data_IF_129755144047
#
_entry.id   IF_129755144047
#
_cell.length_a   1.000
_cell.length_b   1.000
_cell.length_c   1.000
_cell.angle_alpha   90.00
_cell.angle_beta   90.00
_cell.angle_gamma   90.00
#
_symmetry.space_group_name_H-M   'P 1'
#
loop_
_entity.id
_entity.type
_entity.pdbx_description
1 polymer ?
#
# COMPACT_ATOMS: atom_id res chain seq x y z
N UNK A 1 -25.26 27.11 1.83
CA UNK A 1 -23.88 27.14 1.25
C UNK A 1 -23.07 27.75 2.50
N UNK A 2 -22.14 26.10 2.76
CA UNK A 2 -21.30 26.10 3.69
C UNK A 2 -20.33 25.20 2.75
N UNK A 3 -19.17 25.21 1.81
CA UNK A 3 -18.11 24.52 1.49
C UNK A 3 -17.34 24.60 2.64
N UNK A 4 -17.96 23.10 3.16
CA UNK A 4 -16.22 22.69 3.97
C UNK A 4 -15.65 22.14 2.85
N UNK A 5 -14.68 23.22 2.56
CA UNK A 5 -13.49 22.91 1.91
C UNK A 5 -12.62 21.90 3.06
N UNK A 6 -12.93 20.53 3.60
CA UNK A 6 -11.81 19.90 3.73
C UNK A 6 -10.45 20.04 3.39
N UNK A 7 -9.71 20.68 4.09
CA UNK A 7 -8.74 20.76 3.82
C UNK A 7 -8.10 19.21 4.34
N UNK A 8 -7.65 18.51 3.11
CA UNK A 8 -7.25 16.98 3.51
C UNK A 8 -5.90 17.14 3.83
N UNK A 9 -5.49 17.25 5.26
CA UNK A 9 -4.37 17.52 6.02
C UNK A 9 -3.46 16.50 5.33
N UNK A 10 -2.33 16.95 4.14
CA UNK A 10 -1.78 15.85 3.32
C UNK A 10 -0.32 15.47 4.60
N UNK A 11 -0.48 14.43 4.57
CA UNK A 11 0.42 13.05 5.62
C UNK A 11 1.47 13.41 4.95
N UNK A 12 2.18 13.80 3.81
CA UNK A 12 3.22 13.98 3.47
C UNK A 12 3.38 14.78 3.10
N UNK A 13 5.73 15.52 2.82
CA UNK A 13 6.40 14.25 2.83
C UNK A 13 6.43 12.97 4.33
N UNK A 14 6.45 11.57 4.23
CA UNK A 14 6.89 11.38 5.36
C UNK A 14 8.12 11.12 5.41
N UNK A 15 8.88 10.79 6.24
CA UNK A 15 10.30 11.14 7.08
C UNK A 15 10.81 10.20 7.34
N UNK A 16 11.43 9.24 7.45
CA UNK A 16 11.79 8.27 8.18
C UNK A 16 13.15 8.19 8.94
N UNK A 17 13.79 8.45 9.47
CA UNK A 17 15.17 8.38 10.39
C UNK A 17 15.59 7.48 11.25
N UNK A 18 16.89 6.36 10.88
CA UNK A 18 16.98 5.12 11.96
C UNK A 18 16.41 4.41 12.11
N UNK A 19 14.86 4.13 11.63
CA UNK A 19 14.32 3.82 11.68
C UNK A 19 14.54 1.68 11.93
N UNK A 20 14.56 1.01 13.27
CA UNK A 20 14.94 -0.18 13.57
C UNK A 20 13.54 -1.01 14.27
N UNK A 21 13.59 -1.96 13.76
CA UNK A 21 12.56 -3.17 14.15
C UNK A 21 13.28 -4.70 14.89
N UNK A 22 13.58 -4.96 15.80
CA UNK A 22 13.79 -6.10 16.48
C UNK A 22 12.72 -7.36 16.88
N UNK A 23 12.91 -8.34 16.26
CA UNK A 23 12.11 -9.22 16.63
C UNK A 23 12.61 -10.61 16.97
N UNK A 24 12.74 -11.18 18.63
CA UNK A 24 13.67 -11.71 19.21
C UNK A 24 15.36 -10.83 19.41
N UNK A 25 15.59 -11.79 18.50
CA UNK A 25 16.96 -11.59 18.37
C UNK A 25 17.68 -11.38 17.29
N UNK A 26 16.63 -11.31 16.11
CA UNK A 26 17.02 -10.95 14.46
C UNK A 26 16.12 -9.34 14.26
N UNK A 27 16.97 -8.33 13.77
CA UNK A 27 16.56 -7.23 13.43
C UNK A 27 16.29 -7.27 11.86
N UNK A 28 14.79 -6.68 12.15
CA UNK A 28 14.27 -7.25 10.83
C UNK A 28 14.03 -6.33 9.71
N UNK A 29 13.95 -4.35 10.51
CA UNK A 29 14.20 -3.15 9.84
C UNK A 29 15.50 -3.24 10.59
N UNK A 30 16.68 -2.32 10.22
CA UNK A 30 18.05 -1.72 10.70
C UNK A 30 17.97 -0.37 9.91
N UNK A 31 18.13 0.39 10.69
CA UNK A 31 18.46 1.64 10.71
C UNK A 31 18.16 2.35 9.26
N UNK A 32 16.65 2.13 8.85
CA UNK A 32 16.09 2.74 7.62
C UNK A 32 16.07 4.09 7.34
N UNK A 33 16.25 5.08 6.77
CA UNK A 33 16.44 6.39 6.62
C UNK A 33 16.00 6.59 4.92
N UNK A 34 14.66 7.27 5.09
CA UNK A 34 14.19 7.38 3.57
C UNK A 34 13.55 8.90 3.64
N UNK A 35 13.04 9.04 2.43
CA UNK A 35 11.57 10.31 2.51
C UNK A 35 11.01 9.78 1.39
N UNK A 36 9.42 9.81 1.53
CA UNK A 36 9.12 10.00 1.01
C UNK A 36 7.44 10.69 0.36
N UNK A 37 7.80 11.31 -0.65
CA UNK A 37 7.37 12.73 -1.45
C UNK A 37 6.06 12.76 -1.48
N UNK A 38 5.22 13.63 -1.50
CA UNK A 38 3.83 13.29 -1.72
C UNK A 38 3.38 13.17 -3.06
N UNK A 39 2.29 12.84 -2.92
CA UNK A 39 1.65 12.57 -4.39
C UNK A 39 2.26 11.62 -5.42
N UNK A 40 2.88 10.69 -4.69
CA UNK A 40 3.80 9.73 -5.66
C UNK A 40 3.28 8.03 -5.28
N UNK A 41 3.55 7.48 -6.22
CA UNK A 41 3.84 5.69 -6.14
C UNK A 41 5.31 5.84 -5.61
N UNK A 42 5.27 5.10 -4.90
CA UNK A 42 6.72 4.69 -4.45
C UNK A 42 6.84 2.59 -4.62
N UNK A 43 7.47 1.76 -5.23
CA UNK A 43 6.99 0.71 -5.10
C UNK A 43 8.66 0.12 -4.07
N UNK A 44 8.26 -0.51 -3.69
CA UNK A 44 9.32 -1.37 -2.15
C UNK A 44 9.79 -2.33 -2.69
N UNK A 45 10.71 -3.08 -3.34
CA UNK A 45 11.72 -3.80 -3.95
C UNK A 45 12.69 -4.99 -3.25
N UNK A 46 12.67 -5.90 -3.53
CA UNK A 46 13.80 -6.23 -2.95
C UNK A 46 13.52 -8.17 -2.97
N UNK A 47 14.27 -8.98 -1.98
CA UNK A 47 13.82 -10.54 -2.09
C UNK A 47 12.87 -10.39 -1.29
N UNK A 48 12.23 -11.76 -0.81
CA UNK A 48 11.28 -12.22 -0.15
C UNK A 48 12.34 -12.16 1.32
N UNK A 49 11.63 -12.29 2.44
CA UNK A 49 12.82 -11.45 3.79
C UNK A 49 13.21 -10.43 4.05
N UNK A 50 13.53 -9.72 3.00
CA UNK A 50 13.64 -8.04 3.23
C UNK A 50 13.29 -7.21 3.89
N UNK A 51 12.35 -7.75 4.76
CA UNK A 51 11.64 -6.94 5.47
C UNK A 51 10.27 -5.96 4.68
N UNK A 52 9.80 -6.23 3.76
CA UNK A 52 9.09 -4.86 2.80
C UNK A 52 7.69 -4.78 3.49
N UNK A 53 7.05 -6.02 3.95
CA UNK A 53 5.91 -5.81 4.52
C UNK A 53 5.85 -5.55 6.17
N UNK A 54 6.60 -5.77 6.90
CA UNK A 54 7.32 -4.63 8.03
C UNK A 54 7.05 -3.43 8.00
N UNK A 55 8.43 -3.05 6.79
CA UNK A 55 7.77 -1.36 6.79
C UNK A 55 6.99 -0.99 6.57
N UNK A 56 5.75 -1.63 5.69
CA UNK A 56 4.17 -1.12 5.21
C UNK A 56 3.37 -0.88 6.39
N UNK A 57 3.60 -2.41 7.87
CA UNK A 57 2.79 -2.14 8.73
C UNK A 57 3.85 -1.02 9.98
N UNK A 58 4.67 -0.72 9.67
CA UNK A 58 5.17 0.01 10.41
C UNK A 58 4.52 1.67 10.12
N UNK A 59 4.88 2.06 8.58
CA UNK A 59 4.14 3.12 8.55
C UNK A 59 2.98 3.24 8.33
N UNK A 60 2.15 2.14 8.94
CA UNK A 60 0.63 1.97 9.25
C UNK A 60 0.43 2.13 11.05
N UNK A 61 1.58 2.60 11.00
CA UNK A 61 1.11 1.87 13.15
C UNK A 61 0.46 0.63 13.62
N UNK A 62 0.53 -0.42 12.71
CA UNK A 62 0.62 -2.01 13.39
C UNK A 62 1.64 -2.59 13.95
N UNK A 63 2.92 -2.14 13.59
CA UNK A 63 3.92 -2.33 14.32
C UNK A 63 4.62 -1.39 15.30
N UNK A 64 4.64 -1.44 16.40
CA UNK A 64 5.84 0.10 16.86
C UNK A 64 7.55 -0.82 16.40
N UNK A 65 8.12 0.45 16.57
CA UNK A 65 9.48 0.90 16.14
C UNK A 65 10.51 0.54 17.57
N UNK A 66 11.38 0.19 17.43
CA UNK A 66 12.41 -0.21 18.72
C UNK A 66 13.52 1.10 19.27
N UNK A 67 13.66 1.52 17.48
CA UNK A 67 14.54 2.53 17.74
C UNK A 67 14.05 3.64 16.32
N UNK A 68 14.37 4.83 16.12
CA UNK A 68 14.55 5.71 14.90
C UNK A 68 13.14 6.87 15.21
N UNK A 69 12.66 7.26 14.58
CA UNK A 69 11.67 8.56 14.64
C UNK A 69 10.92 8.21 13.09
N UNK A 70 10.02 8.57 12.63
CA UNK A 70 8.96 8.65 11.60
C UNK A 70 7.90 9.81 12.21
N UNK A 71 8.00 10.81 10.96
CA UNK A 71 6.95 11.92 11.20
C UNK A 71 5.88 11.89 9.79
N UNK A 72 5.05 12.16 9.76
CA UNK A 72 3.98 12.18 8.67
C UNK A 72 3.56 13.82 8.71
N UNK A 73 4.16 14.86 7.30
CA UNK A 73 4.63 16.31 7.32
C UNK A 73 4.07 16.47 8.79
N UNK A 74 5.75 16.46 9.46
CA UNK A 74 6.08 16.89 10.77
C UNK A 74 5.64 16.62 11.77
N UNK A 75 4.91 15.41 11.56
CA UNK A 75 3.78 15.23 12.95
C UNK A 75 4.49 13.68 13.41
N UNK A 76 4.66 13.16 14.25
CA UNK A 76 4.43 11.71 14.80
C UNK A 76 2.89 11.36 14.38
N UNK A 77 2.98 9.63 14.35
CA UNK A 77 1.81 9.07 14.05
C UNK A 77 0.80 9.62 15.76
N UNK A 78 -0.38 9.48 14.97
CA UNK A 78 -1.44 9.57 16.12
C UNK A 78 -2.95 9.44 15.54
N UNK A 79 -3.63 9.29 16.21
CA UNK A 79 -5.31 8.77 15.61
C UNK A 79 -5.40 9.34 14.70
N UNK A 80 -5.39 10.31 14.76
CA UNK A 80 -5.92 11.06 13.45
C UNK A 80 -4.95 11.08 11.71
N UNK A 81 -4.34 10.72 12.10
CA UNK A 81 -3.15 10.09 10.99
C UNK A 81 -3.44 9.11 10.27
N UNK A 82 -3.62 8.02 11.41
CA UNK A 82 -3.65 6.33 11.24
C UNK A 82 -5.37 6.12 10.52
N UNK A 83 -5.98 7.45 10.57
CA UNK A 83 -7.90 7.22 10.04
C UNK A 83 -7.68 8.12 8.60
N UNK A 84 -6.28 8.33 8.27
CA UNK A 84 -5.98 8.56 6.72
C UNK A 84 -5.19 7.72 6.18
N UNK A 85 -4.84 6.72 6.68
CA UNK A 85 -3.83 5.53 6.07
C UNK A 85 -5.01 4.10 6.00
N UNK A 86 -4.39 3.36 4.45
CA UNK A 86 -5.42 2.59 4.52
C UNK A 86 -4.21 1.38 4.13
N UNK A 87 -3.94 0.33 4.24
CA UNK A 87 -3.68 -0.83 4.06
C UNK A 87 -4.31 -2.04 3.62
N UNK A 88 -4.03 -2.29 2.19
CA UNK A 88 -4.26 -3.54 1.62
C UNK A 88 -2.90 -4.49 1.95
N UNK A 89 -3.83 -5.74 2.70
CA UNK A 89 -2.60 -7.13 3.22
C UNK A 89 -2.68 -7.77 1.32
N UNK A 90 -1.19 -8.33 1.28
CA UNK A 90 -1.55 -9.77 0.41
C UNK A 90 -2.48 -10.94 0.35
N UNK A 91 -2.39 -11.45 1.52
CA UNK A 91 -3.74 -12.23 2.10
C UNK A 91 -4.85 -11.47 2.16
N UNK A 92 -6.15 -11.37 1.18
CA UNK A 92 -7.51 -10.81 2.22
C UNK A 92 -8.13 -10.85 3.17
N UNK A 93 -8.31 -10.15 4.27
CA UNK A 93 -8.96 -10.28 5.11
C UNK A 93 -10.54 -9.71 5.39
N UNK A 94 -11.08 -11.11 5.08
CA UNK A 94 -12.84 -10.48 4.80
C UNK A 94 -13.33 -11.40 5.86
N UNK A 95 -14.85 -10.86 6.27
CA UNK A 95 -15.58 -10.78 7.16
C UNK A 95 -16.20 -12.10 6.09
N UNK A 96 -16.80 -13.29 7.32
CA UNK A 96 -17.86 -13.80 6.86
C UNK A 96 -19.12 -13.20 6.66
N UNK A 97 -18.97 -12.46 5.46
CA UNK A 97 -20.68 -11.58 4.96
C UNK A 97 -20.51 -11.73 3.57
N UNK A 98 -21.69 -10.63 3.02
CA UNK A 98 -21.80 -10.63 1.97
C UNK A 98 -20.89 -9.65 1.39
N UNK A 99 -20.55 -9.59 0.19
CA UNK A 99 -19.76 -8.61 -0.71
C UNK A 99 -20.07 -6.88 -0.11
N UNK A 100 -21.00 -6.33 0.18
CA UNK A 100 -21.84 -5.47 0.09
C UNK A 100 -21.95 -5.38 1.43
N UNK A 101 -22.01 -6.50 2.37
CA UNK A 101 -21.87 -6.32 3.81
C UNK A 101 -20.29 -5.78 4.57
N UNK A 102 -19.65 -6.12 3.94
CA UNK A 102 -18.05 -5.77 3.87
C UNK A 102 -17.63 -4.87 3.98
N UNK A 103 -17.85 -4.40 2.86
CA UNK A 103 -17.97 -2.44 2.49
C UNK A 103 -19.14 -1.84 3.72
N UNK A 104 -20.04 -1.98 3.57
CA UNK A 104 -21.03 -1.73 4.84
C UNK A 104 -20.10 -1.41 6.42
N UNK A 105 -19.21 -2.39 6.70
CA UNK A 105 -18.78 -2.41 8.15
C UNK A 105 -17.83 -1.79 8.39
N UNK A 106 -17.75 -1.01 6.94
CA UNK A 106 -16.26 0.18 7.21
C UNK A 106 -16.73 1.28 7.57
N UNK A 107 -17.75 1.68 7.37
CA UNK A 107 -18.74 3.21 7.08
C UNK A 107 -19.33 3.04 8.87
N UNK A 108 -18.75 4.49 9.78
CA UNK A 108 -19.48 4.31 10.76
C UNK A 108 -21.09 5.04 11.31
N UNK A 109 -20.94 5.64 9.89
CA UNK A 109 -22.57 5.78 9.42
C UNK A 109 -23.08 5.37 8.45
N UNK A 110 -24.35 4.47 8.58
CA UNK A 110 -25.37 4.12 7.67
C UNK A 110 -26.19 4.57 6.96
N UNK A 111 -26.00 5.11 6.09
CA UNK A 111 -27.26 5.95 5.35
C UNK A 111 -27.33 6.01 3.95
N UNK A 112 -28.80 6.50 3.15
CA UNK A 112 -28.66 6.20 1.94
C UNK A 112 -26.93 6.67 1.04
N UNK A 113 -26.70 8.00 1.58
CA UNK A 113 -25.30 8.31 0.73
C UNK A 113 -24.45 7.18 0.70
N UNK A 114 -24.11 6.90 2.05
CA UNK A 114 -23.07 5.77 2.43
C UNK A 114 -23.14 4.44 1.40
N UNK A 115 -24.88 4.47 0.73
CA UNK A 115 -24.88 2.90 -0.22
C UNK A 115 -24.62 3.13 -1.52
N UNK A 116 -25.32 4.56 -2.05
CA UNK A 116 -24.74 4.79 -3.33
C UNK A 116 -22.85 4.96 -3.32
N UNK A 117 -22.30 5.23 -2.65
CA UNK A 117 -20.73 5.40 -2.42
C UNK A 117 -19.94 3.47 -2.49
N UNK A 118 -20.81 2.77 -2.04
CA UNK A 118 -20.22 1.52 -1.58
C UNK A 118 -20.81 1.05 -3.18
N UNK A 119 -21.68 1.04 -3.98
CA UNK A 119 -22.15 0.42 -5.49
C UNK A 119 -21.72 1.09 -5.96
N UNK A 120 -20.96 2.59 -5.87
CA UNK A 120 -20.54 3.04 -7.11
C UNK A 120 -18.60 2.60 -6.88
N UNK A 121 -18.46 1.94 -5.67
CA UNK A 121 -16.66 1.39 -5.48
C UNK A 121 -16.70 -0.24 -6.22
N UNK A 122 -17.92 -0.46 -5.59
CA UNK A 122 -18.20 -2.09 -5.79
C UNK A 122 -18.12 -2.11 -7.75
N UNK A 123 -18.83 -1.48 -8.03
CA UNK A 123 -19.51 -0.75 -10.10
C UNK A 123 -17.80 -0.94 -10.32
N UNK A 124 -16.63 -0.15 -9.85
CA UNK A 124 -15.53 0.53 -10.06
C UNK A 124 -14.45 -0.87 -10.15
N UNK A 125 -14.47 -2.21 -8.81
CA UNK A 125 -13.88 -3.28 -8.72
C UNK A 125 -14.52 -4.04 -9.10
N UNK A 126 -15.36 -4.08 -10.67
CA UNK A 126 -15.74 -5.24 -11.08
C UNK A 126 -16.67 -6.43 -10.15
N UNK A 127 -17.07 -6.16 -9.08
CA UNK A 127 -17.57 -6.54 -8.18
C UNK A 127 -19.18 -6.46 -8.17
N UNK A 128 -20.11 -5.25 -9.16
CA UNK A 128 -21.04 -5.22 -9.00
C UNK A 128 -22.45 -6.16 -8.77
N UNK A 129 -21.93 -6.95 -9.76
CA UNK A 129 -23.34 -8.39 -9.57
C UNK A 129 -22.91 -8.58 -8.40
N UNK A 130 -22.18 -8.89 -7.67
CA UNK A 130 -21.93 -10.01 -6.85
C UNK A 130 -22.03 -9.69 -5.56
N UNK A 131 -22.86 -8.36 -5.30
CA UNK A 131 -22.96 -7.56 -3.67
C UNK A 131 -23.73 -8.73 -2.60
N UNK A 132 -24.52 -9.24 -2.91
CA UNK A 132 -25.04 -10.30 -2.34
C UNK A 132 -24.47 -11.55 -1.65
N UNK A 133 -23.63 -11.99 -2.65
CA UNK A 133 -22.76 -13.12 -2.70
C UNK A 133 -21.85 -12.75 -1.36
N UNK A 134 -21.88 -14.45 -0.44
CA UNK A 134 -21.06 -14.10 0.50
C UNK A 134 -19.54 -14.34 -0.12
N UNK A 135 -18.75 -13.63 0.41
CA UNK A 135 -17.36 -12.64 0.74
C UNK A 135 -15.97 -14.14 0.35
N UNK A 136 -16.46 -14.96 0.92
CA UNK A 136 -15.78 -16.07 0.85
C UNK A 136 -15.77 -16.98 -0.05
N UNK A 137 -16.68 -17.28 -1.33
CA UNK A 137 -16.99 -17.24 -2.54
C UNK A 137 -16.11 -16.88 -3.43
N UNK A 138 -15.62 -15.90 -3.43
CA UNK A 138 -15.09 -14.97 -4.32
C UNK A 138 -13.66 -15.60 -4.69
N UNK A 139 -13.45 -15.17 -5.62
CA UNK A 139 -11.72 -15.76 -6.13
C UNK A 139 -10.95 -15.18 -5.55
N UNK A 140 -9.35 -15.73 -5.50
CA UNK A 140 -8.71 -14.56 -4.87
C UNK A 140 -8.43 -13.16 -5.62
N UNK A 141 -8.53 -12.91 -7.01
CA UNK A 141 -8.62 -11.69 -7.32
C UNK A 141 -9.75 -10.70 -7.21
N UNK A 142 -10.93 -11.62 -6.99
CA UNK A 142 -12.25 -10.77 -6.52
C UNK A 142 -11.83 -10.42 -5.38
N UNK A 143 -11.42 -11.53 -4.02
CA UNK A 143 -10.93 -11.20 -2.56
C UNK A 143 -10.29 -9.64 -2.88
N UNK A 144 -9.22 -9.95 -3.35
CA UNK A 144 -8.30 -8.80 -3.23
C UNK A 144 -8.75 -7.46 -4.02
N UNK A 145 -9.79 -7.24 -5.15
CA UNK A 145 -10.18 -6.26 -5.59
C UNK A 145 -11.44 -5.75 -4.21
N UNK A 146 -11.78 -7.05 -3.45
CA UNK A 146 -12.95 -6.33 -2.34
C UNK A 146 -12.22 -5.36 -1.39
N UNK A 147 -10.70 -6.14 -1.28
CA UNK A 147 -10.16 -5.37 0.03
C UNK A 147 -9.78 -4.14 -0.46
N UNK A 148 -9.23 -3.94 -1.78
CA UNK A 148 -8.83 -2.54 -2.50
C UNK A 148 -9.86 -1.80 -1.97
N UNK A 149 -11.37 -2.04 -2.90
CA UNK A 149 -12.55 -1.32 -2.37
C UNK A 149 -13.12 -0.87 -1.11
N UNK A 150 -12.50 -1.74 -0.26
CA UNK A 150 -12.69 -1.41 1.32
C UNK A 150 -11.57 -0.81 1.76
N UNK A 151 -10.17 -0.24 0.99
CA UNK A 151 -9.60 0.87 2.12
C UNK A 151 -9.68 2.05 1.02
N UNK A 152 -10.45 2.00 -0.06
CA UNK A 152 -10.82 3.10 -0.83
C UNK A 152 -11.83 3.81 -0.53
N UNK A 153 -12.64 3.29 0.12
CA UNK A 153 -13.87 3.51 0.82
C UNK A 153 -14.01 4.64 1.70
N UNK A 154 -12.68 4.20 2.67
CA UNK A 154 -12.32 5.62 3.71
C UNK A 154 -11.87 7.08 3.19
N UNK A 155 -11.83 6.76 2.00
CA UNK A 155 -11.25 7.74 1.18
C UNK A 155 -9.59 8.05 1.71
N UNK A 156 -8.65 7.53 2.25
CA UNK A 156 -7.52 7.98 2.32
C UNK A 156 -6.51 8.87 1.61
N UNK A 157 -5.33 9.09 2.53
CA UNK A 157 -4.61 10.05 1.77
C UNK A 157 -3.58 9.35 2.05
N UNK A 158 -3.19 8.00 2.91
CA UNK A 158 -2.06 7.40 2.13
C UNK A 158 -2.54 6.02 2.44
N UNK A 159 -2.32 5.45 0.73
CA UNK A 159 -2.51 3.39 0.87
C UNK A 159 -1.33 2.97 0.37
N UNK A 160 -1.46 1.95 1.49
CA UNK A 160 -0.15 1.08 1.64
C UNK A 160 -0.84 -0.06 0.94
N UNK A 161 0.06 -1.11 -0.27
CA UNK A 161 -0.20 -1.83 -0.81
C UNK A 161 0.50 -3.20 -1.06
N UNK A 162 0.42 -4.42 0.16
CA UNK A 162 1.36 -5.27 0.14
C UNK A 162 0.74 -6.11 -0.79
N UNK A 163 1.93 -6.88 -1.44
CA UNK A 163 1.77 -7.32 -2.53
C UNK A 163 0.23 -7.61 -3.89
N UNK A 164 0.00 -6.13 -3.85
CA UNK A 164 -1.63 -6.07 -4.18
C UNK A 164 -2.22 -7.55 -5.16
N UNK A 165 -1.32 -7.75 -6.17
CA UNK A 165 -1.80 -8.51 -7.64
C UNK A 165 -0.54 -9.76 -7.77
N UNK A 166 0.08 -10.51 -6.88
CA UNK A 166 0.71 -11.92 -6.34
C UNK A 166 -0.35 -12.92 -6.32
N UNK A 167 -0.10 -13.94 -7.63
CA UNK A 167 -1.03 -14.52 -7.87
C UNK A 167 -2.58 -14.74 -8.19
N UNK A 168 -2.73 -13.41 -9.04
CA UNK A 168 -3.70 -13.04 -9.55
C UNK A 168 -3.38 -13.03 -11.47
N UNK A 169 -5.09 -13.72 -11.58
CA UNK A 169 -4.98 -13.32 -13.22
C UNK A 169 -4.89 -12.11 -13.69
N UNK A 170 -4.60 -11.88 -15.53
CA UNK A 170 -3.98 -10.40 -15.58
C UNK A 170 -5.38 -9.42 -16.03
N UNK A 171 -6.11 -9.74 -15.90
CA UNK A 171 -7.59 -8.94 -15.62
C UNK A 171 -7.99 -8.05 -13.97
N UNK A 172 -7.60 -9.03 -12.83
CA UNK A 172 -7.62 -8.40 -12.16
C UNK A 172 -6.20 -7.72 -11.71
N UNK A 173 -5.21 -8.33 -12.04
CA UNK A 173 -3.63 -7.13 -12.21
C UNK A 173 -3.85 -6.00 -12.64
N UNK A 174 -4.39 -5.76 -13.89
CA UNK A 174 -5.06 -4.76 -15.02
C UNK A 174 -5.46 -3.60 -13.82
N UNK A 175 -6.91 -4.33 -13.29
CA UNK A 175 -8.04 -3.07 -12.83
C UNK A 175 -8.00 -2.57 -11.33
N UNK A 176 -6.38 -3.73 -11.03
CA UNK A 176 -5.87 -2.82 -9.81
C UNK A 176 -4.89 -1.65 -10.50
N UNK A 177 -4.12 -1.97 -10.91
CA UNK A 177 -3.02 -1.38 -11.43
C UNK A 177 -3.80 0.01 -11.55
N UNK A 178 -4.96 -0.12 -12.53
CA UNK A 178 -5.34 1.31 -13.12
C UNK A 178 -6.42 2.41 -12.39
N UNK A 179 -6.78 1.03 -11.02
CA UNK A 179 -7.47 1.91 -10.13
C UNK A 179 -6.18 2.76 -8.84
N UNK A 180 -4.78 1.90 -9.06
CA UNK A 180 -3.48 2.54 -8.00
C UNK A 180 -3.32 3.88 -8.84
N UNK A 181 -3.19 3.98 -10.37
CA UNK A 181 -2.70 5.07 -11.50
C UNK A 181 -3.66 5.94 -10.87
N UNK A 182 -5.16 5.97 -10.82
CA UNK A 182 -6.14 6.78 -10.98
C UNK A 182 -6.36 7.64 -9.29
N UNK A 183 -5.96 6.59 -8.40
CA UNK A 183 -6.11 7.21 -6.94
C UNK A 183 -4.61 8.16 -6.64
N UNK A 184 -3.79 7.59 -7.58
CA UNK A 184 -2.51 8.74 -7.34
C UNK A 184 -2.44 10.08 -8.44
N UNK A 185 -3.56 9.88 -9.34
CA UNK A 185 -3.94 11.70 -10.37
C UNK A 185 -4.61 11.98 -9.24
N UNK A 186 -5.54 11.48 -8.62
CA UNK A 186 -6.23 12.27 -7.57
C UNK A 186 -5.27 12.96 -6.32
N UNK A 187 -4.55 12.67 -6.16
CA UNK A 187 -3.40 13.22 -5.34
C UNK A 187 -3.44 12.53 -4.35
N UNK A 188 -3.56 10.96 -3.83
CA UNK A 188 -2.75 10.27 -2.88
C UNK A 188 -1.67 10.09 -2.89
N UNK A 189 -1.01 9.01 -2.03
CA UNK A 189 0.23 8.83 -2.11
C UNK A 189 0.10 7.48 -1.60
N UNK A 190 0.77 6.60 -2.40
CA UNK A 190 0.54 5.30 -2.46
C UNK A 190 1.98 4.58 -2.43
N UNK A 191 2.32 3.68 -1.35
CA UNK A 191 3.47 3.04 -1.30
C UNK A 191 3.60 1.46 -0.93
N UNK A 192 3.62 0.71 -2.31
CA UNK A 192 3.18 -0.67 -3.11
C UNK A 192 4.71 -1.42 -2.53
N UNK A 193 4.49 -2.81 -2.08
CA UNK A 193 5.63 -3.41 -1.95
C UNK A 193 5.40 -4.68 -3.38
N UNK A 194 6.15 -5.59 -3.92
CA UNK A 194 6.15 -5.85 -5.02
C UNK A 194 7.50 -6.71 -5.41
N UNK A 195 6.90 -7.95 -6.11
CA UNK A 195 8.33 -8.51 -6.63
C UNK A 195 8.14 -8.76 -8.24
N UNK A 196 6.94 -8.37 -9.09
CA UNK A 196 7.17 -8.30 -10.40
C UNK A 196 7.56 -6.58 -10.22
N UNK A 197 8.82 -6.60 -11.22
CA UNK A 197 9.86 -5.92 -11.94
C UNK A 197 8.85 -5.05 -12.91
N UNK A 198 7.92 -5.65 -13.79
CA UNK A 198 7.41 -5.43 -14.56
C UNK A 198 5.92 -4.37 -14.16
N UNK A 199 5.42 -4.63 -12.96
CA UNK A 199 4.95 -3.89 -11.89
C UNK A 199 5.68 -2.47 -11.67
N UNK A 200 6.47 -2.50 -11.15
CA UNK A 200 7.46 -1.46 -10.73
C UNK A 200 7.62 -0.76 -11.53
N UNK A 201 7.67 -0.42 -13.09
CA UNK A 201 8.20 -0.09 -13.83
C UNK A 201 6.89 0.51 -14.18
N UNK A 202 6.15 -0.10 -14.37
CA UNK A 202 4.55 0.68 -14.54
C UNK A 202 4.04 1.43 -14.08
N UNK A 203 4.42 1.36 -12.57
CA UNK A 203 3.22 2.08 -11.81
C UNK A 203 4.24 3.24 -10.91
N UNK A 204 5.66 2.64 -10.35
CA UNK A 204 5.97 3.68 -9.45
C UNK A 204 7.13 4.65 -10.29
N UNK A 205 6.91 5.83 -9.37
CA UNK A 205 7.89 7.03 -9.77
C UNK A 205 9.53 6.60 -8.91
N UNK A 206 9.47 6.35 -7.64
CA UNK A 206 10.59 5.77 -7.12
C UNK A 206 10.58 4.52 -6.26
N UNK A 207 11.95 3.64 -6.44
CA UNK A 207 12.19 2.94 -5.68
C UNK A 207 12.69 2.73 -4.81
N UNK A 208 12.65 1.85 -3.47
CA UNK A 208 13.10 1.61 -2.07
C UNK A 208 13.67 0.19 -2.38
N UNK A 209 15.01 -0.06 -2.42
CA UNK A 209 15.55 -0.96 -2.93
C UNK A 209 15.71 -1.66 -1.26
N UNK A 210 15.06 -2.90 -0.58
CA UNK A 210 15.58 -3.44 0.28
C UNK A 210 16.29 -4.84 0.45
N UNK A 211 17.16 -5.06 0.93
CA UNK A 211 17.28 -6.34 1.58
C UNK A 211 18.15 -6.40 3.17
N UNK A 212 18.34 -7.70 3.37
CA UNK A 212 18.29 -8.26 4.08
C UNK A 212 18.29 -7.34 5.85
N UNK A 213 16.61 -6.71 5.61
CA UNK A 213 16.73 -5.48 6.58
C UNK A 213 17.07 -4.50 6.32
N UNK A 214 17.70 -3.55 5.29
CA UNK A 214 18.22 -2.73 4.74
C UNK A 214 17.94 -1.86 3.78
N UNK A 215 17.66 -0.92 3.91
CA UNK A 215 17.03 0.69 2.73
C UNK A 215 18.26 0.42 1.87
N UNK A 216 18.60 -0.17 0.91
CA UNK A 216 20.20 0.06 -0.06
C UNK A 216 19.83 1.15 -0.76
N UNK A 217 18.72 1.03 -1.49
CA UNK A 217 18.65 2.09 -2.70
C UNK A 217 17.42 3.00 -2.73
N UNK A 218 17.51 4.25 -2.74
CA UNK A 218 15.79 5.13 -2.97
C UNK A 218 16.42 5.97 -3.80
N UNK A 219 15.51 5.78 -5.33
CA UNK A 219 15.75 6.12 -6.44
C UNK A 219 14.75 6.03 -7.67
N UNK A 220 14.96 7.14 -8.57
CA UNK A 220 13.65 7.03 -9.54
C UNK A 220 13.42 5.76 -10.19
N UNK A 221 12.88 5.78 -10.37
CA UNK A 221 12.18 4.09 -10.99
C UNK A 221 13.55 3.64 -12.64
N UNK A 222 13.54 5.03 -13.18
CA UNK A 222 14.40 4.72 -14.68
C UNK A 222 15.69 4.59 -13.97
N UNK A 223 15.83 5.15 -12.97
CA UNK A 223 17.55 5.26 -12.67
C UNK A 223 17.51 3.87 -12.02
N UNK A 224 16.79 3.09 -11.22
CA UNK A 224 17.17 2.18 -10.66
C UNK A 224 17.18 0.95 -11.78
N UNK A 225 16.53 1.05 -12.84
CA UNK A 225 16.55 -0.36 -13.65
C UNK A 225 17.63 0.04 -14.63
N UNK A 226 18.07 1.30 -15.48
CA UNK A 226 18.94 1.55 -15.94
C UNK A 226 20.56 1.54 -15.46
N UNK A 227 20.66 2.10 -14.21
CA UNK A 227 21.91 1.81 -13.51
C UNK A 227 21.72 1.88 -11.98
N UNK A 228 21.15 0.81 -11.71
CA UNK A 228 21.39 0.35 -10.27
C UNK A 228 22.87 0.92 -9.63
N UNK A 229 22.89 1.59 -8.31
CA UNK A 229 24.02 1.41 -7.60
C UNK A 229 24.81 0.29 -6.62
N UNK A 230 23.77 -0.54 -6.41
CA UNK A 230 24.33 -1.62 -5.36
C UNK A 230 24.83 -2.87 -6.37
N UNK A 231 25.33 -3.73 -6.02
CA UNK A 231 25.36 -5.18 -6.59
C UNK A 231 24.18 -5.57 -6.23
N UNK A 232 23.41 -6.14 -5.15
CA UNK A 232 22.58 -6.58 -5.01
C UNK A 232 21.16 -5.63 -5.57
N UNK A 233 21.53 -4.92 -6.07
CA UNK A 233 20.22 -4.14 -7.09
C UNK A 233 20.82 -4.56 -8.38
N UNK A 234 21.91 -4.73 -8.64
CA UNK A 234 22.14 -5.30 -10.23
C UNK A 234 21.67 -6.65 -10.49
N UNK A 235 22.51 -7.80 -8.97
CA UNK A 235 21.66 -8.92 -9.43
C UNK A 235 19.96 -8.79 -9.26
N UNK A 236 19.66 -8.26 -8.12
CA UNK A 236 17.89 -8.13 -8.65
C UNK A 236 17.42 -8.12 -9.61
N UNK A 237 17.66 -6.95 -10.27
CA UNK A 237 17.33 -6.59 -11.74
C UNK A 237 17.74 -7.83 -12.73
N UNK A 238 18.63 -8.76 -12.73
CA UNK A 238 18.94 -9.55 -13.46
C UNK A 238 18.67 -11.10 -13.27
N UNK A 239 17.65 -10.69 -12.08
CA UNK A 239 17.11 -12.28 -11.69
C UNK A 239 17.98 -13.17 -10.72
N UNK A 240 19.05 -12.95 -10.57
CA UNK A 240 20.49 -13.54 -9.70
C UNK A 240 20.21 -13.67 -8.50
N UNK A 241 19.89 -14.74 -7.57
CA UNK A 241 19.53 -15.49 -6.15
C UNK A 241 20.41 -14.00 -5.55
N UNK A 242 19.59 -13.91 -4.66
CA UNK A 242 20.23 -12.61 -3.27
C UNK A 242 20.35 -13.79 -2.29
N UNK A 243 22.10 -14.45 -2.05
CA UNK A 243 22.32 -14.96 -0.60
C UNK A 243 22.65 -13.89 0.38
#
# INVERSE_FOLDING_TARGET
>A
MLDVKKNSKLLTPIVISNLSIILGKTKILNQINCKIKNKSIVAVLGPNGAGKSMFLKTINGLIGIDSGKFFFNSQEINDHIRKEIAMVFQKPILLRRTVFENMKFILKKKNKHSNLKIYSLLKRVGLGIYMDRPARLLSGGEQQRLSLARALLINPSLLLLDEPTTNLDPYSIKLIEDIVLDENKKGKTIILTTHDIGQAKRLAKEILFFNNGKLLEQTKVINFFKKPKTNEAQSYINGKILL
#
